data_IF_529219971374
#
_entry.id   IF_529219971374
#
_cell.length_a   1.000
_cell.length_b   1.000
_cell.length_c   1.000
_cell.angle_alpha   90.00
_cell.angle_beta   90.00
_cell.angle_gamma   90.00
#
_symmetry.space_group_name_H-M   'P 1'
#
loop_
_entity.id
_entity.type
_entity.pdbx_description
1 polymer ?
#
# COMPACT_ATOMS: atom_id res chain seq x y z
N UNK A 1 19.64 2.76 -2.56
CA UNK A 1 18.92 1.57 -2.42
C UNK A 1 17.43 2.79 -2.92
N UNK A 2 16.23 2.51 -3.74
CA UNK A 2 15.25 2.91 -3.95
C UNK A 2 14.00 2.50 -2.60
N UNK A 3 13.14 3.85 -2.29
CA UNK A 3 12.86 4.20 -1.23
C UNK A 3 11.68 3.22 -1.68
N UNK A 4 11.15 1.98 -0.79
CA UNK A 4 9.59 1.41 -1.69
C UNK A 4 8.58 2.39 -1.06
N UNK A 5 7.98 3.19 -2.65
CA UNK A 5 7.29 4.05 -1.86
C UNK A 5 5.94 3.34 -1.90
N UNK A 6 5.17 3.13 -0.68
CA UNK A 6 3.80 2.85 -0.78
C UNK A 6 3.49 2.90 -1.38
N UNK A 7 2.74 1.70 -2.05
CA UNK A 7 1.56 1.56 -2.88
C UNK A 7 0.16 2.70 -2.82
N UNK A 8 0.00 3.61 -3.84
CA UNK A 8 -0.81 4.47 -3.56
C UNK A 8 -1.90 3.40 -4.13
N UNK A 9 -3.35 3.92 -3.83
CA UNK A 9 -4.33 3.20 -4.96
C UNK A 9 -4.45 3.14 -6.04
N UNK A 10 -3.98 4.61 -6.85
CA UNK A 10 -3.49 5.09 -8.00
C UNK A 10 -2.70 3.95 -8.37
N UNK A 11 -1.54 3.24 -7.58
CA UNK A 11 -0.40 2.88 -8.10
C UNK A 11 -0.99 1.62 -8.70
N UNK A 12 -2.05 0.87 -7.80
CA UNK A 12 -2.60 -0.54 -8.36
C UNK A 12 -3.43 -0.20 -9.00
N UNK A 13 -4.02 0.56 -9.31
CA UNK A 13 -4.83 0.40 -10.56
C UNK A 13 -4.15 1.27 -11.98
N UNK A 14 -3.08 1.24 -12.23
CA UNK A 14 -2.38 1.65 -13.02
C UNK A 14 -1.43 0.39 -13.27
N UNK A 15 -1.23 -0.60 -12.45
CA UNK A 15 -0.71 -1.78 -12.60
C UNK A 15 -0.72 -2.51 -13.82
N UNK A 16 0.15 -2.53 -14.93
CA UNK A 16 0.11 -3.53 -16.23
C UNK A 16 1.56 -4.62 -15.90
N UNK A 17 0.40 -5.57 -15.98
CA UNK A 17 1.56 -7.03 -16.25
C UNK A 17 1.35 -7.58 -17.06
N UNK A 18 2.84 -8.04 -17.42
CA UNK A 18 3.44 -9.08 -18.79
C UNK A 18 2.92 -10.22 -19.14
N UNK A 19 1.86 -9.87 -20.26
CA UNK A 19 1.37 -11.88 -20.59
C UNK A 19 2.57 -12.51 -21.07
N UNK A 20 2.69 -13.54 -20.40
CA UNK A 20 3.75 -15.08 -20.86
C UNK A 20 2.96 -15.60 -21.44
N UNK A 21 2.80 -15.81 -22.87
CA UNK A 21 2.44 -16.66 -23.53
C UNK A 21 3.03 -18.32 -23.68
N UNK A 22 4.34 -18.28 -23.27
CA UNK A 22 4.76 -19.81 -22.70
C UNK A 22 4.79 -20.24 -22.21
N UNK A 23 4.19 -19.50 -21.21
CA UNK A 23 3.89 -20.63 -19.47
C UNK A 23 2.29 -20.97 -19.12
N UNK A 24 2.09 -21.30 -18.21
CA UNK A 24 0.67 -21.36 -17.18
C UNK A 24 1.31 -19.73 -16.73
N UNK A 25 0.01 -18.60 -17.21
CA UNK A 25 -0.04 -17.60 -17.11
C UNK A 25 -1.34 -17.60 -15.70
N UNK A 26 -1.23 -16.46 -14.75
CA UNK A 26 -3.01 -16.21 -14.35
C UNK A 26 -3.83 -15.80 -15.27
N UNK A 27 -4.79 -16.14 -14.45
CA UNK A 27 -6.08 -15.52 -15.34
C UNK A 27 -6.50 -14.13 -14.99
N UNK A 28 -6.29 -13.35 -16.61
CA UNK A 28 -6.63 -12.06 -16.52
C UNK A 28 -7.45 -11.63 -15.36
N UNK A 29 -8.86 -11.87 -16.09
CA UNK A 29 -9.79 -11.45 -14.83
C UNK A 29 -9.77 -11.99 -13.38
N UNK A 30 -9.35 -13.08 -13.24
CA UNK A 30 -9.11 -13.38 -11.78
C UNK A 30 -7.84 -11.93 -10.62
N UNK A 31 -6.92 -12.29 -11.75
CA UNK A 31 -6.14 -11.02 -11.25
C UNK A 31 -6.57 -9.25 -11.50
N UNK A 32 -7.38 -9.26 -12.51
CA UNK A 32 -8.04 -7.77 -12.19
C UNK A 32 -9.33 -7.93 -10.87
N UNK A 33 -9.51 -8.80 -10.57
CA UNK A 33 -10.26 -8.58 -9.49
C UNK A 33 -10.16 -9.04 -8.40
N UNK A 34 -8.72 -9.27 -8.34
CA UNK A 34 -7.69 -9.49 -6.76
C UNK A 34 -7.55 -7.88 -6.90
N UNK A 35 -6.94 -7.14 -7.99
CA UNK A 35 -6.53 -5.70 -7.82
C UNK A 35 -7.16 -4.88 -7.30
N UNK A 36 -8.66 -5.03 -8.14
CA UNK A 36 -10.01 -4.31 -7.68
C UNK A 36 -9.55 -4.68 -5.88
N UNK A 37 -9.85 -5.67 -5.54
CA UNK A 37 -10.09 -5.92 -4.06
C UNK A 37 -8.92 -5.34 -3.10
N UNK A 38 -7.35 -5.44 -3.69
CA UNK A 38 -6.61 -4.71 -2.75
C UNK A 38 -6.63 -3.01 -3.19
N UNK A 39 -6.77 -2.49 -3.98
CA UNK A 39 -7.29 -0.85 -4.73
C UNK A 39 -8.25 -0.59 -3.18
N UNK A 40 -9.34 -1.22 -2.63
CA UNK A 40 -10.17 -0.39 -1.83
C UNK A 40 -9.66 -0.74 -0.38
N UNK A 41 -8.94 -2.00 -0.51
CA UNK A 41 -8.32 -2.00 0.67
C UNK A 41 -7.27 -1.12 1.11
N UNK A 42 -5.88 -0.92 0.04
CA UNK A 42 -5.72 -0.20 0.87
C UNK A 42 -5.59 1.61 0.84
N UNK A 43 -7.20 2.03 -0.26
CA UNK A 43 -7.99 2.93 0.05
C UNK A 43 -8.10 3.22 1.46
N UNK A 44 -9.07 2.04 2.00
CA UNK A 44 -9.61 2.15 4.00
C UNK A 44 -8.15 2.10 4.55
N UNK A 45 -7.47 1.50 4.26
CA UNK A 45 -5.88 1.61 5.24
C UNK A 45 -5.44 3.01 5.17
N UNK A 46 -5.24 3.56 4.13
CA UNK A 46 -4.76 4.96 4.04
C UNK A 46 -6.07 5.79 4.40
N UNK A 47 -7.28 5.94 4.63
CA UNK A 47 -8.15 6.92 5.29
C UNK A 47 -8.14 6.44 6.66
N UNK A 48 -8.06 5.18 7.06
CA UNK A 48 -7.69 4.81 8.58
C UNK A 48 -6.49 5.35 9.14
N UNK A 49 -5.16 5.55 8.50
CA UNK A 49 -4.17 5.37 8.99
C UNK A 49 -3.94 7.11 9.08
N UNK A 50 -4.75 7.80 8.16
CA UNK A 50 -4.87 9.36 8.18
C UNK A 50 -5.73 9.94 9.41
N UNK A 51 -6.71 9.14 9.99
CA UNK A 51 -7.92 9.08 11.06
C UNK A 51 -7.04 8.69 12.38
N UNK A 52 -6.24 8.26 12.37
CA UNK A 52 -5.09 7.95 13.22
C UNK A 52 -4.09 8.95 13.69
N UNK A 53 -3.50 9.03 12.83
CA UNK A 53 -2.39 10.26 12.60
C UNK A 53 -3.12 11.59 13.17
N UNK A 54 -4.34 12.09 12.65
CA UNK A 54 -5.15 13.04 13.11
C UNK A 54 -5.20 13.14 14.40
N UNK A 55 -5.77 11.84 15.56
CA UNK A 55 -6.47 11.44 16.56
C UNK A 55 -4.90 11.71 17.69
N UNK A 56 -3.42 10.83 16.81
CA UNK A 56 -2.58 11.37 17.66
C UNK A 56 -1.75 12.47 17.90
N UNK A 57 -2.39 13.25 16.63
CA UNK A 57 -1.47 14.61 16.43
C UNK A 57 -2.64 15.56 17.88
N UNK A 58 -3.78 15.14 17.68
CA UNK A 58 -4.67 15.73 18.82
C UNK A 58 -4.42 15.88 19.98
N UNK A 59 -3.80 14.19 20.70
CA UNK A 59 -3.34 14.09 21.88
C UNK A 59 -1.90 14.36 22.41
N UNK A 60 -1.14 14.48 21.35
CA UNK A 60 0.16 14.32 21.75
C UNK A 60 0.67 16.22 21.53
N UNK A 61 0.05 16.75 20.35
CA UNK A 61 0.78 17.83 19.67
C UNK A 61 1.89 17.74 19.07
N UNK A 62 2.15 16.24 18.58
CA UNK A 62 3.34 16.28 17.89
C UNK A 62 2.86 15.39 16.34
N UNK A 63 3.13 16.23 15.53
CA UNK A 63 2.61 15.37 14.02
C UNK A 63 3.64 14.48 13.54
N UNK A 64 3.27 13.09 13.91
CA UNK A 64 4.15 12.24 13.47
C UNK A 64 5.14 12.23 12.02
N UNK A 65 6.44 11.74 12.23
CA UNK A 65 7.09 11.75 11.39
C UNK A 65 6.82 10.68 10.21
N UNK A 66 6.38 10.51 8.98
CA UNK A 66 5.79 9.46 8.26
C UNK A 66 6.71 8.67 7.62
N UNK A 67 8.19 9.62 7.57
CA UNK A 67 9.29 8.51 7.28
C UNK A 67 9.63 7.95 8.21
N UNK A 68 9.60 8.07 9.21
CA UNK A 68 10.59 7.18 10.29
C UNK A 68 9.31 6.01 10.33
N UNK A 69 8.20 6.64 10.32
CA UNK A 69 6.98 5.59 10.91
C UNK A 69 6.72 4.41 9.84
N UNK A 70 7.44 4.88 8.58
CA UNK A 70 7.65 3.71 7.49
C UNK A 70 8.90 3.06 7.80
N UNK A 71 10.00 3.34 8.06
CA UNK A 71 11.17 2.75 8.29
C UNK A 71 10.90 1.91 9.41
N UNK A 72 9.94 2.30 10.45
CA UNK A 72 10.10 1.31 11.89
C UNK A 72 8.71 0.23 11.29
N UNK A 73 8.08 0.38 10.45
CA UNK A 73 7.24 -0.57 9.80
C UNK A 73 7.84 -1.29 8.94
N UNK A 74 8.65 -1.42 8.26
CA UNK A 74 9.78 -2.06 6.74
C UNK A 74 10.55 -3.15 8.45
N UNK A 75 11.28 -2.24 8.95
CA UNK A 75 12.28 -2.74 10.07
C UNK A 75 11.53 -4.12 10.67
N UNK A 76 10.18 -3.60 11.58
CA UNK A 76 9.41 -4.78 11.75
C UNK A 76 8.90 -5.69 11.14
N UNK A 77 8.80 -5.81 9.87
CA UNK A 77 8.28 -6.59 9.07
C UNK A 77 9.51 -7.85 8.77
N UNK A 78 10.76 -7.71 8.25
CA UNK A 78 11.94 -8.45 7.95
C UNK A 78 12.71 -8.89 9.32
N UNK A 79 11.70 -8.75 10.24
CA UNK A 79 12.42 -9.51 11.91
C UNK A 79 11.28 -10.97 12.28
#
# INVERSE_FOLDING_TARGET
>A
MSNPALLTPNDVRQAVFQTHRIREGYDIQEVDDLLEKVEVTIKELWKENQRLTNRLTELTGEQPDNDKTIELFLRKSYL
#
